data_IF_086160222747
#
_entry.id   IF_086160222747
#
_cell.length_a   1.000
_cell.length_b   1.000
_cell.length_c   1.000
_cell.angle_alpha   90.00
_cell.angle_beta   90.00
_cell.angle_gamma   90.00
#
_symmetry.space_group_name_H-M   'P 1'
#
loop_
_entity.id
_entity.type
_entity.pdbx_description
1 polymer ?
#
# COMPACT_ATOMS: atom_id res chain seq x y z
N UNK A 1 -15.56 14.05 -4.01
CA UNK A 1 -14.58 14.81 -2.87
C UNK A 1 -13.88 15.48 -3.75
N UNK A 2 -14.11 16.61 -3.58
CA UNK A 2 -12.69 17.70 -4.39
C UNK A 2 -11.46 17.07 -3.58
N UNK A 3 -10.72 17.27 -4.56
CA UNK A 3 -8.74 17.35 -4.23
C UNK A 3 -8.17 18.28 -3.50
N UNK A 4 -7.83 17.78 -2.06
CA UNK A 4 -7.64 19.25 -1.02
C UNK A 4 -6.23 20.28 -1.89
N UNK A 5 -6.33 21.20 -1.53
CA UNK A 5 -5.14 21.87 -2.13
C UNK A 5 -3.86 21.47 -1.13
N UNK A 6 -2.98 21.95 -1.90
CA UNK A 6 -1.59 21.99 -1.71
C UNK A 6 -1.36 23.15 -0.04
N UNK A 7 -0.52 22.29 0.78
CA UNK A 7 -0.10 23.32 2.13
C UNK A 7 1.19 22.71 3.01
N UNK A 8 1.26 24.02 3.55
CA UNK A 8 2.52 23.67 4.69
C UNK A 8 2.43 23.19 5.58
N UNK A 9 2.75 22.18 6.31
CA UNK A 9 2.37 21.18 7.77
C UNK A 9 3.39 21.47 8.88
N UNK A 10 4.22 22.53 8.43
CA UNK A 10 5.59 22.81 9.34
C UNK A 10 6.36 21.71 9.24
N UNK A 11 7.89 22.37 10.12
CA UNK A 11 8.83 21.70 10.11
C UNK A 11 9.65 21.23 8.98
N UNK A 12 9.16 22.03 8.24
CA UNK A 12 9.99 22.09 6.80
C UNK A 12 9.43 20.77 5.97
N UNK A 13 7.94 20.33 5.87
CA UNK A 13 7.00 19.51 5.77
C UNK A 13 5.95 20.02 5.09
N UNK A 14 5.65 19.55 3.55
CA UNK A 14 4.90 19.87 2.73
C UNK A 14 3.82 19.33 1.99
N UNK A 15 2.76 19.24 2.16
CA UNK A 15 1.67 17.92 1.18
C UNK A 15 1.22 18.57 -0.16
N UNK A 16 1.10 17.85 -1.01
CA UNK A 16 0.60 17.67 -2.21
C UNK A 16 0.10 16.82 -2.89
N UNK A 17 -1.77 17.23 -2.33
CA UNK A 17 -2.07 15.99 -3.02
C UNK A 17 -2.37 15.92 -4.46
N UNK A 18 -2.65 14.89 -5.09
CA UNK A 18 -2.57 14.06 -6.66
C UNK A 18 -3.13 13.72 -6.67
N UNK A 19 -4.58 14.03 -7.69
CA UNK A 19 -5.88 13.22 -8.29
C UNK A 19 -4.86 12.51 -8.65
N UNK A 20 -6.25 10.53 -8.63
CA UNK A 20 -6.12 9.42 -9.37
C UNK A 20 -7.23 9.69 -10.01
N UNK A 21 -7.08 8.42 -11.19
CA UNK A 21 -7.72 7.96 -12.38
C UNK A 21 -9.19 7.01 -11.66
N UNK A 22 -9.00 7.24 -10.28
CA UNK A 22 -9.97 6.41 -9.75
C UNK A 22 -11.39 6.60 -8.91
N UNK A 23 -12.04 6.07 -8.81
CA UNK A 23 -13.13 6.46 -7.63
C UNK A 23 -13.02 6.71 -6.45
N UNK A 24 -12.24 5.91 -6.01
CA UNK A 24 -11.70 5.64 -4.21
C UNK A 24 -10.44 5.07 -4.40
N UNK A 25 -9.46 5.53 -3.82
CA UNK A 25 -9.05 6.84 -3.29
C UNK A 25 -9.26 7.95 -4.58
N UNK A 26 -9.79 9.32 -3.91
CA UNK A 26 -9.68 10.22 -5.73
C UNK A 26 -8.38 11.11 -5.30
N UNK A 27 -7.57 11.10 -4.66
CA UNK A 27 -6.41 11.12 -4.58
C UNK A 27 -5.11 10.52 -3.52
N UNK A 28 -3.71 10.88 -4.07
CA UNK A 28 -2.95 10.16 -3.34
C UNK A 28 -2.24 11.58 -2.38
N UNK A 29 -1.76 11.91 -1.20
CA UNK A 29 -0.86 12.53 -0.82
C UNK A 29 0.90 12.83 -0.97
N UNK A 30 1.62 13.09 -1.71
CA UNK A 30 2.80 13.19 -1.75
C UNK A 30 3.01 14.49 -0.64
N UNK A 31 4.27 14.23 -0.26
CA UNK A 31 4.96 14.87 0.93
C UNK A 31 6.09 15.30 0.19
N UNK A 32 6.44 16.54 0.89
CA UNK A 32 7.86 17.68 0.16
C UNK A 32 8.45 17.67 1.50
N UNK A 33 9.44 17.16 2.04
CA UNK A 33 10.01 17.54 3.34
C UNK A 33 11.60 18.58 2.87
N UNK A 34 11.45 19.44 3.08
CA UNK A 34 13.11 20.39 3.61
C UNK A 34 14.13 19.39 3.93
N UNK A 35 15.57 19.51 2.92
CA UNK A 35 16.41 18.82 3.31
C UNK A 35 17.52 19.84 3.63
N UNK A 36 18.89 19.65 4.15
CA UNK A 36 19.56 20.52 4.12
C UNK A 36 20.23 20.85 2.59
N UNK A 37 20.16 20.44 1.55
CA UNK A 37 20.82 21.03 0.23
C UNK A 37 19.75 20.56 -0.74
N UNK A 38 18.58 20.79 -0.31
CA UNK A 38 17.49 20.84 -1.29
C UNK A 38 16.06 19.90 -1.19
N UNK A 39 15.59 19.13 -1.68
CA UNK A 39 14.09 18.91 -1.26
C UNK A 39 14.20 17.21 -1.50
N UNK A 40 13.13 16.69 -0.53
CA UNK A 40 13.52 14.83 -0.92
C UNK A 40 11.53 15.09 -1.04
N UNK A 41 11.25 14.53 -2.07
CA UNK A 41 10.37 13.72 -2.56
C UNK A 41 9.58 12.45 -2.23
N UNK A 42 8.37 12.55 -1.27
CA UNK A 42 7.53 10.78 -0.85
C UNK A 42 6.49 10.73 -1.49
N UNK A 43 6.31 9.52 -2.13
CA UNK A 43 5.52 9.03 -3.11
C UNK A 43 5.26 10.35 -4.62
N UNK A 44 4.78 9.79 -5.74
CA UNK A 44 4.55 10.60 -6.40
C UNK A 44 3.29 10.54 -6.92
N UNK A 45 2.52 9.23 -7.06
CA UNK A 45 1.34 9.33 -7.79
C UNK A 45 1.25 8.22 -8.68
N UNK A 46 0.28 8.58 -9.79
CA UNK A 46 0.13 7.55 -10.72
C UNK A 46 0.34 8.58 -11.94
N UNK A 47 1.05 7.74 -12.80
CA UNK A 47 1.38 8.81 -14.59
C UNK A 47 -0.07 8.92 -15.24
N UNK A 48 -0.74 10.21 -14.65
CA UNK A 48 -1.09 11.10 -15.68
C UNK A 48 -1.54 12.22 -15.19
N UNK A 49 -1.52 12.90 -16.26
CA UNK A 49 -1.16 14.06 -16.54
C UNK A 49 -2.06 14.86 -15.88
N UNK A 50 -3.09 14.71 -15.49
CA UNK A 50 -3.85 15.96 -14.01
C UNK A 50 -2.86 15.04 -12.67
N UNK A 51 -2.65 14.73 -12.32
CA UNK A 51 -1.28 14.21 -11.40
C UNK A 51 -0.18 15.02 -11.42
N UNK A 52 0.11 14.79 -12.67
CA UNK A 52 1.43 15.50 -12.92
C UNK A 52 1.53 16.99 -12.97
N UNK A 53 0.65 17.42 -13.34
CA UNK A 53 0.05 18.68 -13.26
C UNK A 53 -0.40 19.11 -11.91
N UNK A 54 -0.54 18.58 -10.99
CA UNK A 54 -1.17 19.09 -9.70
C UNK A 54 0.46 19.02 -8.80
N UNK A 55 1.16 17.97 -9.19
CA UNK A 55 2.36 17.77 -8.45
C UNK A 55 3.30 19.09 -8.89
N UNK A 56 2.95 19.39 -9.70
CA UNK A 56 4.14 20.83 -10.63
C UNK A 56 3.53 22.05 -9.75
N UNK A 57 2.29 22.47 -10.09
CA UNK A 57 1.27 23.21 -8.96
C UNK A 57 1.51 23.68 -8.19
N UNK A 58 1.63 22.12 -7.56
CA UNK A 58 1.79 22.39 -5.90
C UNK A 58 3.33 23.07 -5.70
N UNK A 59 3.84 22.21 -5.84
CA UNK A 59 5.22 23.15 -5.79
C UNK A 59 4.88 24.49 -5.66
N UNK A 60 4.96 25.52 -6.94
CA UNK A 60 4.52 26.93 -7.38
C UNK A 60 3.63 27.24 -6.25
N UNK A 61 2.47 26.87 -5.64
CA UNK A 61 1.69 27.25 -4.93
C UNK A 61 1.90 27.00 -3.57
N UNK A 62 3.24 26.11 -3.15
CA UNK A 62 3.97 26.68 -1.91
C UNK A 62 5.00 26.85 -2.02
N UNK A 63 5.90 27.98 -3.68
CA UNK A 63 6.87 28.39 -3.07
C UNK A 63 7.65 27.59 -3.43
N UNK A 64 8.56 26.46 -3.55
CA UNK A 64 9.48 25.61 -4.12
C UNK A 64 9.56 25.43 -4.71
N UNK A 65 10.86 25.28 -5.29
CA UNK A 65 11.40 24.64 -6.48
C UNK A 65 11.93 23.47 -6.57
N UNK A 66 10.96 22.60 -7.57
CA UNK A 66 10.86 21.75 -8.22
C UNK A 66 11.91 21.11 -8.77
N UNK A 67 13.15 22.11 -8.85
CA UNK A 67 14.45 21.29 -9.73
C UNK A 67 15.21 21.11 -8.55
N UNK A 68 15.22 21.69 -6.94
CA UNK A 68 15.78 21.39 -5.64
C UNK A 68 15.61 20.04 -5.39
N UNK A 69 14.24 19.27 -6.02
CA UNK A 69 14.26 17.65 -5.44
C UNK A 69 15.11 16.96 -6.16
N UNK A 70 16.08 16.19 -5.03
CA UNK A 70 17.69 15.74 -5.56
C UNK A 70 16.99 14.50 -5.36
N UNK A 71 16.11 13.86 -4.28
CA UNK A 71 15.43 12.10 -4.11
C UNK A 71 14.06 12.27 -4.04
N UNK A 72 14.03 10.95 -5.03
CA UNK A 72 12.13 10.31 -4.85
C UNK A 72 12.16 9.26 -3.82
N UNK A 73 11.78 9.49 -2.64
CA UNK A 73 11.48 7.98 -1.81
C UNK A 73 10.08 7.74 -2.06
N UNK A 74 10.19 6.58 -2.45
CA UNK A 74 8.55 5.71 -2.64
C UNK A 74 8.50 4.72 -1.73
N UNK A 75 7.11 5.01 -1.03
CA UNK A 75 6.86 3.51 0.00
C UNK A 75 6.79 2.43 0.02
N UNK A 76 5.83 2.11 -1.26
CA UNK A 76 5.79 1.03 -2.11
C UNK A 76 5.24 0.72 -3.47
N UNK A 77 5.36 -0.59 -4.49
CA UNK A 77 5.20 -0.43 -5.50
C UNK A 77 3.44 -0.16 -5.99
N UNK A 78 2.79 0.63 -5.05
CA UNK A 78 1.68 0.52 -5.69
C UNK A 78 1.20 1.57 -6.93
N UNK A 79 0.43 1.42 -7.57
CA UNK A 79 0.65 2.30 -8.99
C UNK A 79 0.63 3.77 -8.46
N UNK A 80 -0.54 3.67 -7.88
CA UNK A 80 -1.03 5.62 -7.25
C UNK A 80 0.38 5.72 -6.17
N UNK A 81 1.44 5.33 -6.17
CA UNK A 81 2.43 6.11 -4.84
C UNK A 81 3.89 5.85 -6.24
N UNK A 82 4.33 4.61 -6.58
CA UNK A 82 5.36 4.61 -7.69
C UNK A 82 4.76 4.74 -9.35
N UNK A 83 3.61 5.09 -9.57
CA UNK A 83 3.26 4.85 -11.30
C UNK A 83 4.40 6.69 -11.64
N UNK A 84 4.01 7.50 -11.16
CA UNK A 84 4.83 8.48 -11.99
C UNK A 84 7.02 8.84 -11.55
N UNK A 85 7.57 7.77 -10.98
CA UNK A 85 8.57 7.62 -10.59
C UNK A 85 9.56 7.68 -11.91
N UNK A 86 9.33 7.40 -13.05
CA UNK A 86 10.02 7.08 -14.42
C UNK A 86 10.09 8.85 -14.83
N UNK A 87 8.82 9.49 -14.71
CA UNK A 87 8.52 10.85 -15.38
C UNK A 87 8.86 11.66 -14.17
N UNK A 88 9.17 11.60 -13.03
CA UNK A 88 9.45 12.26 -11.92
C UNK A 88 10.99 12.20 -12.14
N UNK A 89 12.07 11.21 -12.06
CA UNK A 89 13.32 10.98 -11.91
C UNK A 89 13.55 11.54 -13.91
N UNK A 90 13.03 11.40 -14.69
CA UNK A 90 13.28 12.24 -15.40
C UNK A 90 13.25 13.74 -16.03
N UNK A 91 12.46 14.29 -15.47
CA UNK A 91 11.78 15.61 -15.17
C UNK A 91 12.69 16.08 -14.23
N UNK A 92 12.91 15.84 -12.78
CA UNK A 92 13.69 16.49 -11.54
C UNK A 92 14.90 16.08 -11.85
N UNK A 93 15.53 15.26 -12.10
CA UNK A 93 16.81 14.84 -12.32
C UNK A 93 17.00 14.09 -10.78
N UNK A 94 15.91 13.67 -10.48
CA UNK A 94 16.46 13.27 -8.66
C UNK A 94 16.72 11.43 -8.49
N UNK A 95 17.22 11.28 -8.04
CA UNK A 95 17.48 9.72 -7.40
C UNK A 95 16.12 8.67 -7.10
N UNK A 96 16.25 7.75 -7.43
CA UNK A 96 14.97 6.94 -6.95
C UNK A 96 14.97 6.15 -6.06
N UNK A 97 14.20 5.81 -4.63
CA UNK A 97 14.98 5.50 -3.64
C UNK A 97 13.25 4.53 -3.33
N UNK A 98 14.06 3.27 -3.21
CA UNK A 98 12.83 2.12 -2.16
C UNK A 98 13.60 1.21 -1.00
N UNK A 99 12.69 0.55 -0.63
CA UNK A 99 13.24 -0.61 0.15
C UNK A 99 13.81 -1.39 -0.77
N UNK A 100 15.04 -2.53 0.33
CA UNK A 100 15.82 -3.04 -1.24
C UNK A 100 14.78 -4.26 -1.50
N UNK A 101 13.81 -4.92 -0.88
CA UNK A 101 12.48 -5.77 -1.57
C UNK A 101 11.94 -5.30 -2.51
N UNK A 102 11.90 -4.34 -2.94
CA UNK A 102 11.28 -3.78 -4.53
C UNK A 102 12.03 -4.06 -5.46
N UNK A 103 13.78 -4.16 -5.23
CA UNK A 103 14.45 -4.74 -6.44
C UNK A 103 13.85 -6.04 -7.35
N UNK A 104 13.36 -7.22 -6.30
CA UNK A 104 13.09 -8.41 -6.77
C UNK A 104 11.65 -8.46 -7.10
N UNK A 105 10.55 -7.20 -6.63
CA UNK A 105 9.74 -7.25 -7.05
C UNK A 105 8.89 -6.61 -8.34
N UNK A 106 9.92 -5.43 -8.64
CA UNK A 106 10.03 -4.49 -10.10
C UNK A 106 9.64 -5.83 -11.05
N UNK A 107 10.32 -6.69 -11.59
CA UNK A 107 10.25 -7.68 -12.21
C UNK A 107 9.08 -8.18 -12.97
N UNK A 108 8.65 -8.56 -10.95
CA UNK A 108 6.88 -9.24 -11.03
C UNK A 108 6.00 -8.13 -11.28
N UNK A 109 6.50 -6.73 -10.85
CA UNK A 109 5.22 -5.88 -11.08
C UNK A 109 5.01 -5.83 -12.46
N UNK A 110 6.27 -5.76 -13.29
CA UNK A 110 6.20 -5.27 -14.72
C UNK A 110 5.73 -6.42 -15.15
N UNK A 111 5.66 -7.89 -15.03
CA UNK A 111 5.28 -8.89 -15.72
C UNK A 111 4.05 -9.13 -15.44
N UNK A 112 2.83 -8.32 -16.46
CA UNK A 112 1.44 -8.15 -16.59
C UNK A 112 0.79 -9.60 -17.11
N UNK A 113 1.08 -10.28 -17.94
CA UNK A 113 1.02 -11.32 -18.34
C UNK A 113 0.91 -12.63 -17.35
N UNK A 114 2.26 -12.39 -16.74
CA UNK A 114 2.39 -13.25 -15.04
C UNK A 114 1.41 -13.00 -13.57
N UNK A 115 1.34 -11.99 -13.84
CA UNK A 115 0.37 -11.65 -12.36
C UNK A 115 -1.12 -12.06 -12.78
N UNK A 116 -1.32 -12.10 -14.26
CA UNK A 116 -2.84 -12.52 -14.70
C UNK A 116 -2.89 -13.95 -14.57
N UNK A 117 -1.51 -14.70 -14.84
CA UNK A 117 -1.84 -15.96 -14.57
C UNK A 117 -1.52 -16.46 -13.21
N UNK A 118 -1.03 -15.82 -12.12
CA UNK A 118 -0.86 -16.25 -10.77
C UNK A 118 -2.32 -15.94 -10.16
N UNK A 119 -3.34 -14.48 -10.83
CA UNK A 119 -4.50 -14.27 -10.47
C UNK A 119 -5.53 -15.33 -10.84
N UNK A 120 -5.21 -15.71 -11.76
CA UNK A 120 -6.41 -16.89 -12.31
C UNK A 120 -6.13 -18.47 -11.49
N UNK A 121 -4.60 -18.53 -11.31
CA UNK A 121 -4.46 -20.17 -10.53
C UNK A 121 -5.03 -20.05 -9.42
N UNK A 122 -4.92 -18.75 -8.01
CA UNK A 122 -5.50 -18.67 -7.10
C UNK A 122 -6.92 -18.64 -7.32
N UNK A 123 -7.48 -17.95 -8.32
CA UNK A 123 -9.32 -17.87 -8.28
C UNK A 123 -9.25 -19.31 -8.49
N UNK A 124 -9.15 -20.05 -9.12
CA UNK A 124 -9.11 -21.80 -9.81
C UNK A 124 -9.36 -22.36 -8.31
N UNK A 125 -8.00 -22.16 -7.65
CA UNK A 125 -7.81 -23.10 -6.51
C UNK A 125 -8.91 -22.53 -4.86
N UNK A 126 -8.79 -21.30 -5.36
CA UNK A 126 -9.91 -20.75 -4.17
C UNK A 126 -11.15 -20.50 -4.49
N UNK A 127 -12.11 -20.65 -5.44
CA UNK A 127 -13.34 -20.97 -6.12
C UNK A 127 -13.61 -19.64 -6.71
N UNK A 128 -13.35 -18.72 -6.78
CA UNK A 128 -13.50 -17.35 -7.25
C UNK A 128 -13.89 -17.71 -8.95
N UNK A 129 -15.67 -17.10 -9.00
CA UNK A 129 -15.97 -17.46 -10.83
C UNK A 129 -14.85 -16.91 -11.86
N UNK A 130 -14.66 -17.47 -12.95
CA UNK A 130 -14.24 -17.40 -14.13
C UNK A 130 -14.95 -15.69 -14.81
N UNK A 131 -16.04 -15.47 -14.54
CA UNK A 131 -16.73 -14.36 -14.79
C UNK A 131 -16.65 -13.41 -14.32
N UNK A 132 -16.48 -13.59 -12.99
CA UNK A 132 -16.37 -12.56 -11.77
C UNK A 132 -14.99 -11.94 -11.74
N UNK A 133 -14.12 -13.14 -12.14
CA UNK A 133 -12.92 -12.67 -12.17
C UNK A 133 -12.32 -11.72 -13.58
N UNK A 134 -12.66 -11.97 -14.80
CA UNK A 134 -12.31 -11.68 -15.77
C UNK A 134 -12.94 -10.13 -16.03
N UNK A 135 -14.93 -10.06 -15.28
CA UNK A 135 -15.37 -8.51 -15.27
C UNK A 135 -14.49 -7.58 -14.09
N UNK A 136 -13.52 -7.80 -13.52
CA UNK A 136 -12.95 -6.90 -12.70
C UNK A 136 -11.40 -6.46 -12.90
N UNK A 137 -11.25 -7.09 -14.10
CA UNK A 137 -9.68 -6.66 -15.06
C UNK A 137 -9.66 -6.36 -16.42
N UNK A 138 -8.80 -5.71 -15.92
CA UNK A 138 -8.52 -4.75 -17.44
C UNK A 138 -8.03 -5.25 -18.55
N UNK A 139 -8.18 -5.54 -19.86
CA UNK A 139 -8.33 -6.41 -20.81
C UNK A 139 -6.43 -5.93 -21.11
N UNK A 140 -6.17 -5.00 -21.26
CA UNK A 140 -4.64 -4.15 -21.06
C UNK A 140 -4.23 -3.72 -20.06
N UNK A 141 -2.95 -3.60 -19.69
CA UNK A 141 -2.28 -2.56 -18.54
C UNK A 141 -2.79 -1.26 -18.81
N UNK A 142 -3.42 -0.87 -17.98
CA UNK A 142 -3.91 0.82 -18.56
C UNK A 142 -2.79 1.44 -18.22
N UNK A 143 -2.94 2.77 -18.75
CA UNK A 143 -2.03 3.88 -19.16
C UNK A 143 -0.97 4.59 -18.26
N UNK A 144 -1.96 4.56 -16.73
CA UNK A 144 -1.61 4.99 -16.19
C UNK A 144 -0.85 4.01 -15.05
N UNK A 145 -0.80 2.92 -15.64
CA UNK A 145 0.45 1.91 -14.91
C UNK A 145 1.41 1.49 -15.32
N UNK A 146 2.81 2.32 -15.81
CA UNK A 146 3.35 2.49 -16.64
C UNK A 146 4.47 1.10 -16.25
N UNK A 147 5.48 1.06 -17.23
CA UNK A 147 6.62 -0.19 -16.17
C UNK A 147 7.30 0.56 -15.17
N UNK A 148 7.73 0.16 -14.64
CA UNK A 148 8.69 0.99 -12.89
C UNK A 148 10.38 0.32 -13.06
N UNK A 149 11.13 1.27 -13.38
CA UNK A 149 12.49 1.18 -13.42
C UNK A 149 12.75 0.48 -11.83
N UNK A 150 14.24 0.33 -11.79
CA UNK A 150 14.36 -0.36 -10.45
C UNK A 150 14.99 0.84 -10.10
N UNK A 151 15.25 1.03 -8.76
CA UNK A 151 15.14 2.02 -7.56
C UNK A 151 16.85 2.33 -7.98
N UNK A 152 17.68 3.75 -7.72
CA UNK A 152 18.87 3.64 -7.75
C UNK A 152 20.05 3.41 -6.73
N UNK A 153 18.75 3.79 -5.82
CA UNK A 153 19.05 3.55 -4.33
C UNK A 153 18.71 2.44 -3.45
N UNK A 154 19.10 1.32 -2.52
CA UNK A 154 17.93 0.68 -2.04
C UNK A 154 18.10 1.31 -0.45
N UNK A 155 17.04 1.06 0.68
CA UNK A 155 16.93 1.17 1.75
C UNK A 155 16.30 0.05 2.66
N UNK A 156 17.11 0.01 3.91
CA UNK A 156 16.80 -1.49 4.66
C UNK A 156 15.78 -1.02 5.85
N UNK A 157 15.33 -1.73 6.33
CA UNK A 157 14.84 -1.40 7.93
C UNK A 157 15.96 -0.37 8.93
N UNK A 158 15.53 0.16 9.80
CA UNK A 158 16.62 1.03 10.38
C UNK A 158 18.03 2.16 9.74
N UNK A 159 17.26 2.06 8.08
CA UNK A 159 18.11 3.52 8.11
C UNK A 159 17.92 4.49 7.96
N UNK A 160 18.90 5.89 8.31
CA UNK A 160 18.51 6.85 8.50
C UNK A 160 18.91 8.03 7.61
N UNK A 161 18.32 8.51 6.75
CA UNK A 161 17.92 9.46 5.65
C UNK A 161 18.35 10.95 6.27
N UNK A 162 19.50 11.58 6.07
CA UNK A 162 19.70 12.40 6.66
C UNK A 162 18.77 13.82 5.95
N UNK A 163 18.62 14.70 6.78
CA UNK A 163 17.54 15.97 5.72
C UNK A 163 18.27 17.02 6.40
N UNK A 164 19.31 17.05 7.01
CA UNK A 164 20.22 18.38 7.62
C UNK A 164 19.58 18.71 9.15
N UNK A 165 20.68 19.79 9.55
CA UNK A 165 20.72 19.89 11.04
C UNK A 165 20.48 19.24 11.90
N UNK A 166 21.27 17.59 11.95
CA UNK A 166 20.70 16.92 12.93
C UNK A 166 19.92 16.00 12.62
N UNK A 167 18.57 16.38 11.87
CA UNK A 167 17.64 15.99 11.99
C UNK A 167 17.36 14.32 11.07
N UNK A 168 16.66 13.02 11.03
CA UNK A 168 16.94 12.29 9.95
C UNK A 168 15.39 11.77 9.84
N UNK A 169 15.18 11.27 8.60
CA UNK A 169 13.86 10.10 8.32
C UNK A 169 14.37 8.74 8.44
N UNK A 170 13.99 8.30 9.80
CA UNK A 170 14.34 6.52 10.38
C UNK A 170 13.28 5.89 9.45
N UNK A 171 13.80 4.78 8.49
CA UNK A 171 13.35 4.00 7.75
C UNK A 171 12.74 2.97 8.65
N UNK A 172 11.81 2.55 8.81
CA UNK A 172 10.36 1.38 9.14
C UNK A 172 9.90 0.59 8.14
N UNK A 173 10.70 -0.68 8.05
CA UNK A 173 10.10 -1.85 6.57
C UNK A 173 8.79 -2.15 7.76
N UNK A 174 7.42 -2.12 6.89
CA UNK A 174 6.35 -1.89 7.15
C UNK A 174 5.34 -3.35 6.78
N UNK A 175 6.11 -4.50 6.49
CA UNK A 175 5.23 -5.24 5.38
C UNK A 175 4.22 -5.41 5.06
N UNK A 176 3.61 -6.12 4.60
CA UNK A 176 2.14 -7.01 4.49
C UNK A 176 0.51 -6.39 3.41
N UNK A 177 0.59 -5.05 4.11
CA UNK A 177 0.04 -4.35 2.65
C UNK A 177 0.66 -4.25 1.17
N UNK A 178 2.19 -4.18 1.34
CA UNK A 178 3.01 -4.87 0.11
C UNK A 178 4.12 -4.89 0.95
N UNK A 179 5.05 -6.17 0.60
CA UNK A 179 6.03 -7.00 0.58
C UNK A 179 7.35 -5.31 1.02
N UNK A 180 7.41 -4.43 -0.37
CA UNK A 180 8.57 -3.48 0.03
C UNK A 180 8.12 -1.82 0.68
N UNK A 181 6.87 -2.24 1.89
CA UNK A 181 6.22 -0.88 1.92
C UNK A 181 7.41 -0.57 3.43
N UNK A 182 7.06 0.56 3.27
CA UNK A 182 7.94 1.26 4.54
C UNK A 182 6.98 2.96 4.72
N UNK A 183 7.29 2.63 6.05
CA UNK A 183 6.88 4.08 6.77
C UNK A 183 8.47 4.65 6.99
N UNK A 184 8.05 6.11 6.81
CA UNK A 184 9.59 7.00 7.38
C UNK A 184 8.97 7.68 8.74
N UNK A 185 9.84 7.84 9.72
CA UNK A 185 9.73 8.65 11.05
C UNK A 185 10.77 9.53 11.09
N UNK A 186 10.08 10.86 11.13
CA UNK A 186 11.28 12.07 11.23
C UNK A 186 11.59 11.83 12.89
N UNK A 187 13.41 11.98 13.03
CA UNK A 187 13.87 12.19 13.99
C UNK A 187 13.64 12.79 15.45
N UNK A 188 13.45 14.43 14.71
CA UNK A 188 13.10 15.27 15.57
C UNK A 188 11.52 15.68 15.94
N UNK A 189 10.43 15.10 15.08
CA UNK A 189 8.95 15.70 15.78
C UNK A 189 8.66 14.51 16.01
N UNK A 190 8.56 13.15 15.71
CA UNK A 190 8.42 11.93 16.13
C UNK A 190 7.33 11.91 14.67
N UNK A 191 6.88 12.56 13.82
CA UNK A 191 5.53 12.52 12.89
C UNK A 191 6.14 10.92 12.12
N UNK A 192 5.21 10.50 11.74
CA UNK A 192 5.09 9.52 10.78
C UNK A 192 4.41 9.58 9.48
N UNK A 193 5.27 9.33 8.37
CA UNK A 193 4.60 9.28 7.02
C UNK A 193 3.93 7.86 6.95
N UNK A 194 3.14 6.96 6.58
CA UNK A 194 2.82 6.23 6.89
C UNK A 194 2.26 5.53 5.97
N UNK A 195 2.94 6.06 4.31
CA UNK A 195 2.52 5.12 2.85
C UNK A 195 0.90 4.87 3.26
N UNK A 196 0.29 3.73 2.76
CA UNK A 196 -0.83 2.82 2.93
C UNK A 196 -0.74 1.87 4.20
N UNK A 197 0.26 2.02 5.29
CA UNK A 197 0.20 1.36 6.40
C UNK A 197 -0.91 1.83 7.43
N UNK A 198 -0.67 3.01 7.63
CA UNK A 198 -2.16 3.34 8.30
C UNK A 198 -2.59 4.53 8.15
N UNK A 199 -3.94 4.24 7.39
CA UNK A 199 -5.07 5.25 6.91
C UNK A 199 -6.29 5.76 7.52
N UNK A 200 -6.69 6.66 7.60
CA UNK A 200 -7.65 7.67 8.73
C UNK A 200 -8.88 6.70 9.01
N UNK A 201 -9.69 6.57 7.77
CA UNK A 201 -10.56 5.86 7.67
C UNK A 201 -11.17 4.51 7.33
N UNK A 202 -10.30 3.67 6.18
CA UNK A 202 -10.60 2.68 5.85
C UNK A 202 -9.45 1.55 6.72
N UNK A 203 -9.67 0.22 6.53
CA UNK A 203 -8.65 -0.84 6.79
C UNK A 203 -7.69 -0.85 5.60
N UNK A 204 -6.43 -0.59 5.44
CA UNK A 204 -5.47 -1.24 4.02
C UNK A 204 -5.79 -2.51 3.54
N UNK A 205 -6.04 -2.52 2.43
CA UNK A 205 -6.77 -3.78 2.06
C UNK A 205 -4.73 -5.07 1.69
N UNK A 206 -4.85 -5.70 2.64
CA UNK A 206 -3.99 -6.95 2.55
C UNK A 206 -4.04 -7.96 1.64
N UNK A 207 -3.83 -8.11 0.91
CA UNK A 207 -4.15 -9.10 -0.51
C UNK A 207 -3.05 -10.14 -0.26
N UNK A 208 -3.51 -11.58 -0.70
CA UNK A 208 -2.65 -12.75 -1.03
C UNK A 208 -2.66 -12.94 -2.06
N UNK A 209 -1.21 -12.69 -2.92
CA UNK A 209 -0.29 -12.52 -4.02
C UNK A 209 0.72 -13.51 -4.20
N UNK A 210 1.22 -14.33 -3.12
CA UNK A 210 2.05 -15.25 -3.15
C UNK A 210 3.65 -14.47 -2.95
N UNK A 211 3.63 -13.43 -2.78
CA UNK A 211 4.81 -12.32 -2.39
C UNK A 211 5.45 -13.44 -1.16
N UNK A 212 4.51 -13.74 -0.31
CA UNK A 212 4.91 -14.47 1.20
C UNK A 212 3.95 -15.30 1.22
N UNK A 213 4.09 -16.06 2.08
CA UNK A 213 3.23 -17.29 2.59
C UNK A 213 2.37 -15.71 3.56
N UNK A 214 2.45 -15.60 4.36
CA UNK A 214 1.37 -14.46 5.49
C UNK A 214 1.83 -13.09 5.59
N UNK A 215 0.77 -12.28 4.70
CA UNK A 215 1.13 -11.36 4.22
C UNK A 215 0.09 -10.32 5.30
N UNK A 216 -0.99 -11.23 6.30
CA UNK A 216 -1.38 -10.32 6.61
C UNK A 216 -1.43 -10.74 8.28
N UNK A 217 -0.01 -11.79 8.65
CA UNK A 217 0.46 -11.84 9.83
C UNK A 217 1.74 -11.09 9.83
N UNK A 218 2.62 -10.57 8.61
CA UNK A 218 3.36 -9.64 8.70
C UNK A 218 3.27 -8.17 9.03
N UNK A 219 1.77 -8.08 8.23
CA UNK A 219 0.90 -6.70 8.34
C UNK A 219 0.27 -6.06 9.55
N UNK A 220 0.07 -7.59 10.70
CA UNK A 220 -0.30 -7.19 11.72
C UNK A 220 0.79 -7.08 12.53
N UNK A 221 1.77 -7.98 12.07
CA UNK A 221 3.46 -7.30 13.23
C UNK A 221 3.57 -5.90 13.37
N UNK A 222 3.64 -5.62 12.02
CA UNK A 222 4.22 -4.46 11.42
C UNK A 222 3.32 -3.24 12.30
N UNK A 223 1.66 -3.48 12.09
CA UNK A 223 1.23 -2.74 13.28
C UNK A 223 1.44 -2.50 14.82
N UNK A 224 2.19 -3.90 15.43
CA UNK A 224 2.40 -4.38 16.56
C UNK A 224 3.51 -3.38 16.81
N UNK A 225 4.62 -3.34 16.00
CA UNK A 225 5.50 -2.63 16.47
C UNK A 225 5.32 -1.41 16.23
N UNK A 226 4.53 -0.61 15.47
CA UNK A 226 4.44 0.99 15.27
C UNK A 226 3.41 1.28 16.84
N UNK A 227 2.73 0.58 17.41
CA UNK A 227 2.05 1.01 18.50
C UNK A 227 2.53 1.05 19.35
N UNK A 228 3.47 0.19 19.83
CA UNK A 228 5.06 -0.19 20.61
C UNK A 228 5.93 0.67 20.58
N UNK A 229 5.95 2.07 19.31
CA UNK A 229 6.91 3.03 19.54
C UNK A 229 5.93 4.17 19.31
N UNK A 230 4.87 4.04 20.31
CA UNK A 230 4.20 5.15 20.65
C UNK A 230 3.64 6.62 19.46
N UNK A 231 3.35 6.18 18.00
CA UNK A 231 3.13 7.02 17.31
C UNK A 231 2.38 7.81 17.06
N UNK A 232 2.58 9.03 17.17
CA UNK A 232 1.72 10.60 17.51
C UNK A 232 1.14 10.82 15.92
N UNK A 233 1.09 11.67 15.80
CA UNK A 233 1.37 12.13 14.84
C UNK A 233 1.48 11.70 13.09
N UNK A 234 1.00 11.83 12.31
CA UNK A 234 0.52 10.58 11.56
C UNK A 234 0.14 11.14 9.96
N UNK A 235 0.86 11.43 8.96
CA UNK A 235 0.48 11.88 7.18
C UNK A 235 0.80 10.47 6.46
N UNK A 236 -0.77 10.17 6.25
CA UNK A 236 -0.75 8.56 5.95
C UNK A 236 -1.17 9.58 4.12
N UNK A 237 -0.59 8.36 3.25
CA UNK A 237 -0.72 8.55 1.64
C UNK A 237 -2.50 8.61 1.31
N UNK A 238 -3.61 8.38 2.17
CA UNK A 238 -4.65 8.62 1.80
C UNK A 238 -5.78 9.43 2.68
N UNK A 239 -5.64 10.12 2.77
CA UNK A 239 -7.36 11.25 2.93
C UNK A 239 -6.56 11.98 4.67
N UNK A 240 -6.94 12.39 5.37
CA UNK A 240 -6.82 13.47 6.23
C UNK A 240 -5.49 12.99 7.49
N UNK A 241 -5.22 14.29 8.04
CA UNK A 241 -3.64 13.30 8.95
C UNK A 241 -4.39 12.67 10.03
N UNK A 242 -3.78 12.61 10.78
CA UNK A 242 -3.97 11.81 11.77
C UNK A 242 -3.06 11.95 13.21
N UNK A 243 -4.35 12.40 13.93
CA UNK A 243 -3.23 12.99 15.06
C UNK A 243 -2.76 11.78 16.25
N UNK A 244 -3.25 11.07 16.16
CA UNK A 244 -3.18 9.31 17.42
C UNK A 244 -2.81 8.80 15.97
N UNK A 245 -1.53 7.91 15.55
CA UNK A 245 -1.18 6.65 14.85
C UNK A 245 -1.09 5.27 15.74
N UNK A 246 -0.85 5.65 17.21
CA UNK A 246 -0.98 4.36 17.99
C UNK A 246 -2.20 3.83 18.02
N UNK A 247 -2.97 4.66 18.12
CA UNK A 247 -4.71 4.57 18.44
C UNK A 247 -5.14 4.03 17.28
N UNK A 248 -4.83 4.55 16.19
CA UNK A 248 -5.32 4.05 14.78
C UNK A 248 -5.08 2.97 14.31
N UNK A 249 -3.83 2.76 14.30
CA UNK A 249 -2.92 1.63 14.07
C UNK A 249 -3.72 0.09 15.28
N UNK A 250 -4.03 0.63 16.31
CA UNK A 250 -4.64 -0.60 17.19
C UNK A 250 -6.54 -0.88 16.55
N UNK A 251 -6.65 0.24 16.30
CA UNK A 251 -7.94 -0.08 15.73
C UNK A 251 -8.33 -0.80 14.29
N UNK A 252 -7.04 -0.36 13.12
CA UNK A 252 -6.92 -1.69 12.14
C UNK A 252 -6.33 -3.04 13.10
N UNK A 253 -5.46 -3.39 13.73
CA UNK A 253 -5.12 -4.38 14.22
C UNK A 253 -6.66 -5.03 15.01
N UNK A 254 -7.19 -4.66 15.68
CA UNK A 254 -8.38 -5.40 16.50
C UNK A 254 -9.40 -5.76 14.99
N UNK A 255 -9.51 -4.28 14.24
CA UNK A 255 -10.66 -4.85 13.07
C UNK A 255 -9.96 -6.37 12.69
N UNK A 256 -8.55 -6.45 12.02
CA UNK A 256 -8.54 -7.80 11.41
C UNK A 256 -8.51 -8.53 12.67
N UNK A 257 -7.86 -8.29 14.16
CA UNK A 257 -8.90 -9.54 14.36
C UNK A 257 -9.98 -10.01 14.86
N UNK A 258 -10.99 -9.12 14.75
CA UNK A 258 -12.44 -9.22 14.61
C UNK A 258 -12.45 -10.18 13.58
N UNK A 259 -12.35 -10.04 12.06
CA UNK A 259 -12.34 -10.65 10.65
C UNK A 259 -11.70 -11.99 10.83
N UNK A 260 -10.72 -11.90 11.24
CA UNK A 260 -9.94 -13.36 11.99
C UNK A 260 -11.47 -14.51 12.74
N UNK A 261 -11.89 -14.24 13.92
CA UNK A 261 -12.73 -14.72 14.18
C UNK A 261 -14.09 -15.02 13.66
N UNK A 262 -14.67 -14.06 13.04
CA UNK A 262 -15.86 -14.05 12.35
C UNK A 262 -15.62 -14.93 11.03
N UNK A 263 -14.58 -15.46 10.21
CA UNK A 263 -14.01 -15.89 9.50
C UNK A 263 -13.75 -17.23 9.78
N UNK A 264 -12.56 -18.06 10.74
CA UNK A 264 -12.93 -19.03 11.41
C UNK A 264 -14.37 -19.42 12.32
N UNK A 265 -15.25 -18.71 12.70
CA UNK A 265 -16.55 -19.18 12.82
C UNK A 265 -17.46 -19.46 11.40
N UNK A 266 -17.02 -19.03 10.42
CA UNK A 266 -17.69 -19.58 8.80
C UNK A 266 -17.03 -20.99 8.79
N UNK A 267 -15.82 -20.71 8.95
CA UNK A 267 -15.41 -22.44 8.06
C UNK A 267 -15.61 -23.55 9.26
N UNK A 268 -15.93 -22.99 10.62
CA UNK A 268 -16.23 -24.18 11.40
C UNK A 268 -17.64 -24.83 11.34
N UNK A 269 -18.54 -23.89 10.37
CA UNK A 269 -19.74 -24.81 10.23
C UNK A 269 -19.98 -25.70 8.76
N UNK A 270 -18.57 -25.27 8.33
CA UNK A 270 -18.69 -26.50 7.37
C UNK A 270 -17.01 -26.19 6.44
N UNK A 271 -17.24 -27.17 5.69
CA UNK A 271 -16.25 -27.12 4.44
C UNK A 271 -16.12 -25.95 3.62
N UNK A 272 -14.93 -25.14 3.20
CA UNK A 272 -15.59 -24.20 2.50
C UNK A 272 -14.66 -23.37 1.68
N UNK A 273 -14.75 -23.24 0.27
CA UNK A 273 -13.71 -22.10 -0.41
C UNK A 273 -13.63 -20.92 0.09
N UNK A 274 -12.84 -19.95 -0.49
CA UNK A 274 -12.43 -18.63 -0.07
C UNK A 274 -13.38 -17.79 -0.72
N UNK A 275 -14.32 -18.45 -1.76
CA UNK A 275 -15.30 -17.53 -2.20
C UNK A 275 -16.32 -17.80 -1.85
N UNK A 276 -16.75 -18.92 -1.32
CA UNK A 276 -17.97 -18.76 0.13
C UNK A 276 -18.08 -17.98 0.99
N UNK A 277 -16.80 -18.34 1.40
CA UNK A 277 -16.59 -16.77 2.41
C UNK A 277 -16.85 -15.37 2.25
N UNK A 278 -16.06 -15.07 1.31
CA UNK A 278 -16.72 -13.41 0.83
C UNK A 278 -17.83 -13.60 0.37
N UNK A 279 -18.74 -14.10 -0.29
CA UNK A 279 -20.26 -13.72 -0.43
C UNK A 279 -21.16 -13.62 0.31
N UNK A 280 -20.25 -14.34 2.09
CA UNK A 280 -20.81 -14.42 3.03
C UNK A 280 -20.48 -12.99 3.92
N UNK A 281 -19.62 -12.81 3.61
CA UNK A 281 -18.61 -11.87 4.93
C UNK A 281 -19.02 -10.19 3.71
N UNK A 282 -19.02 -9.92 3.00
CA UNK A 282 -19.19 -8.84 2.03
C UNK A 282 -20.57 -8.59 1.50
N UNK A 283 -20.84 -7.07 1.20
CA UNK A 283 -22.01 -6.69 0.28
C UNK A 283 -22.08 -7.44 -1.09
N UNK A 284 -23.48 -7.83 -0.92
CA UNK A 284 -23.93 -8.44 -2.42
C UNK A 284 -23.66 -7.31 -3.98
N UNK A 285 -23.47 -6.13 -3.55
CA UNK A 285 -23.57 -4.67 -4.94
C UNK A 285 -22.02 -4.41 -4.23
N UNK A 286 -20.96 -5.16 -4.58
CA UNK A 286 -19.80 -4.87 -4.97
C UNK A 286 -19.39 -4.74 -6.70
N UNK A 287 -18.62 -3.78 -6.96
CA UNK A 287 -18.15 -3.98 -8.10
C UNK A 287 -16.90 -4.84 -8.28
N UNK A 288 -16.87 -5.01 -9.59
CA UNK A 288 -16.22 -6.56 -9.92
C UNK A 288 -14.74 -6.16 -9.21
N UNK A 289 -13.95 -4.81 -9.51
CA UNK A 289 -12.49 -4.37 -8.82
C UNK A 289 -12.97 -5.17 -7.38
N UNK A 290 -13.68 -4.72 -6.63
CA UNK A 290 -13.88 -4.82 -5.31
C UNK A 290 -14.30 -6.19 -4.96
N UNK A 291 -14.78 -6.63 -5.33
CA UNK A 291 -14.93 -8.62 -5.34
C UNK A 291 -13.68 -8.95 -5.59
N UNK A 292 -12.88 -9.00 -6.49
CA UNK A 292 -11.42 -8.82 -6.62
C UNK A 292 -10.51 -8.98 -5.32
N UNK A 293 -10.37 -7.67 -4.72
CA UNK A 293 -9.89 -7.21 -3.56
C UNK A 293 -10.40 -7.80 -2.37
N UNK A 294 -11.64 -7.75 -1.89
CA UNK A 294 -12.43 -8.67 -1.00
C UNK A 294 -11.85 -10.44 -1.31
N UNK A 295 -11.98 -10.93 -2.66
CA UNK A 295 -11.29 -12.61 -2.33
C UNK A 295 -9.82 -12.28 -1.99
N UNK A 296 -9.01 -11.75 -2.61
CA UNK A 296 -7.42 -11.52 -2.35
C UNK A 296 -7.42 -11.55 -0.42
N UNK A 297 -8.57 -10.55 0.28
CA UNK A 297 -7.93 -10.23 1.08
C UNK A 297 -8.64 -11.38 1.96
N UNK A 298 -9.48 -12.14 1.51
CA UNK A 298 -10.08 -13.15 2.50
C UNK A 298 -9.14 -14.34 2.21
N UNK A 299 -8.68 -14.40 1.35
CA UNK A 299 -8.10 -15.58 1.16
C UNK A 299 -6.65 -15.30 1.99
N UNK A 300 -5.50 -14.12 2.51
CA UNK A 300 -4.94 -13.51 2.65
C UNK A 300 -5.48 -13.77 4.72
N UNK A 301 -6.48 -13.37 4.92
CA UNK A 301 -7.17 -14.19 6.28
C UNK A 301 -7.23 -15.81 6.63
N UNK A 302 -7.46 -16.35 5.75
CA UNK A 302 -7.80 -17.92 5.74
C UNK A 302 -6.39 -18.27 5.72
N UNK A 303 -5.56 -17.51 4.61
CA UNK A 303 -3.93 -18.34 4.99
C UNK A 303 -3.80 -18.03 6.31
N UNK A 304 -3.53 -17.25 7.08
CA UNK A 304 -3.15 -16.67 8.19
C UNK A 304 -3.96 -17.60 9.27
N UNK A 305 -4.94 -17.92 9.75
CA UNK A 305 -5.58 -18.45 9.77
C UNK A 305 -4.82 -20.50 10.06
N UNK A 306 -4.98 -20.56 8.50
CA UNK A 306 -4.36 -21.79 8.41
C UNK A 306 -3.42 -21.92 9.44
N UNK A 307 -2.18 -21.12 8.86
CA UNK A 307 -0.61 -21.11 9.14
C UNK A 307 -0.52 -21.03 10.69
N UNK A 308 -1.26 -20.32 11.14
CA UNK A 308 -1.78 -20.43 13.06
C UNK A 308 -2.25 -21.24 13.49
N UNK A 309 -2.75 -22.44 12.81
CA UNK A 309 -3.38 -23.51 13.56
C UNK A 309 -4.57 -23.24 13.57
N UNK A 310 -5.39 -22.42 13.49
CA UNK A 310 -6.67 -22.12 13.66
C UNK A 310 -8.00 -22.59 13.07
N UNK A 311 -7.44 -23.02 11.63
CA UNK A 311 -8.09 -23.76 10.71
C UNK A 311 -7.24 -24.46 9.99
N UNK A 312 -8.18 -26.04 9.58
CA UNK A 312 -7.17 -26.75 8.50
C UNK A 312 -7.45 -26.51 6.91
N UNK A 313 -6.56 -26.97 6.09
CA UNK A 313 -7.35 -27.47 4.72
C UNK A 313 -7.51 -28.38 4.08
N UNK A 314 -8.05 -29.22 3.02
CA UNK A 314 -8.26 -29.87 2.05
C UNK A 314 -7.87 -29.55 0.62
N UNK A 315 -7.05 -30.57 0.19
CA UNK A 315 -6.83 -30.75 -1.51
C UNK A 315 -7.98 -31.65 -1.74
N UNK A 316 -8.77 -31.01 -2.11
CA UNK A 316 -9.82 -31.69 -3.21
C UNK A 316 -9.64 -32.05 -4.85
N UNK A 317 -8.26 -31.85 -5.37
CA UNK A 317 -8.02 -32.38 -6.88
C UNK A 317 -8.30 -30.92 -7.41
N UNK A 318 -7.14 -29.79 -6.91
CA UNK A 318 -6.94 -28.68 -7.36
C UNK A 318 -8.09 -27.78 -6.90
N UNK A 319 -9.13 -27.99 -5.88
CA UNK A 319 -9.22 -26.79 -5.06
C UNK A 319 -9.46 -26.99 -3.73
N UNK A 320 -9.01 -25.85 -2.87
CA UNK A 320 -8.90 -25.89 -1.75
C UNK A 320 -10.13 -25.78 -0.82
N UNK A 321 -10.34 -26.07 -0.13
CA UNK A 321 -11.45 -26.22 1.19
C UNK A 321 -10.72 -25.98 2.43
N UNK A 322 -11.42 -25.28 3.41
CA UNK A 322 -10.92 -24.49 4.13
C UNK A 322 -12.00 -25.46 5.66
N UNK A 323 -10.94 -25.90 6.67
CA UNK A 323 -12.27 -26.74 7.47
C UNK A 323 -12.04 -26.03 9.26
N UNK A 324 -12.88 -26.44 10.16
CA UNK A 324 -12.61 -25.54 11.61
C UNK A 324 -12.05 -26.98 12.44
#
# INVERSE_FOLDING_TARGET
>A
MSVPAPRHLGNGIHQIPAPLPYKAPPWVNTYVVEAGDGLILIDCGTDWEPGWQALARGFADLGLDESQVHTLIVSHLHPDHVGMSARVVRELGCHFVMHERAASLVDRYNDTPGQARRLETLADVHGMPTDVLSAGRPEERPDFMPFIEQPDHLLTDGDAIDIGEGRSLAVLHTPGHEQAHICLRDSRTGILFSGDHILPRISPVVMYNQDTADPLGEYMTSLERLIGMGIGLTYPAHGTLIDRGDERALQILLHHRRRLSDMAELVSRADTDAWSVVTRSFRPNLDPTDWRLAFLETVSHLEHLRLSGRIGQIDTGGRILYQG
#
